data_IF_275163856755
#
_entry.id   IF_275163856755
#
_cell.length_a   1.000
_cell.length_b   1.000
_cell.length_c   1.000
_cell.angle_alpha   90.00
_cell.angle_beta   90.00
_cell.angle_gamma   90.00
#
_symmetry.space_group_name_H-M   'P 1'
#
loop_
_entity.id
_entity.type
_entity.pdbx_description
1 polymer ?
#
# COMPACT_ATOMS: atom_id res chain seq x y z
N UNK A 1 -22.56 40.16 -6.54
CA UNK A 1 -22.38 39.09 -7.99
C UNK A 1 -21.71 37.99 -8.47
N UNK A 2 -20.50 39.35 -8.47
CA UNK A 2 -19.07 38.98 -9.21
C UNK A 2 -18.04 38.03 -8.12
N UNK A 3 -18.56 38.47 -6.69
CA UNK A 3 -17.54 38.04 -5.32
C UNK A 3 -18.23 36.97 -5.58
N UNK A 4 -19.80 36.17 -5.49
CA UNK A 4 -19.86 35.45 -5.25
C UNK A 4 -20.03 33.98 -6.54
N UNK A 5 -19.59 34.77 -7.65
CA UNK A 5 -19.26 33.94 -8.77
C UNK A 5 -17.87 33.38 -8.65
N UNK A 6 -16.93 33.76 -8.42
CA UNK A 6 -15.56 34.04 -8.00
C UNK A 6 -15.76 32.64 -6.74
N UNK A 7 -16.32 33.08 -5.83
CA UNK A 7 -16.58 32.27 -4.76
C UNK A 7 -16.36 30.74 -5.46
N UNK A 8 -17.91 30.72 -5.92
CA UNK A 8 -18.44 29.82 -6.71
C UNK A 8 -17.28 28.93 -7.23
N UNK A 9 -16.63 29.64 -8.16
CA UNK A 9 -15.43 28.97 -9.51
C UNK A 9 -14.48 28.53 -7.98
N UNK A 10 -13.86 29.62 -7.32
CA UNK A 10 -12.95 29.02 -6.32
C UNK A 10 -13.47 27.97 -5.99
N UNK A 11 -14.15 27.70 -5.05
CA UNK A 11 -15.02 26.56 -4.50
C UNK A 11 -14.87 25.22 -5.66
N UNK A 12 -15.47 25.68 -6.77
CA UNK A 12 -15.19 24.65 -7.98
C UNK A 12 -13.93 24.23 -8.24
N UNK A 13 -13.18 25.08 -8.51
CA UNK A 13 -11.85 24.88 -8.56
C UNK A 13 -10.96 24.09 -7.42
N UNK A 14 -11.29 24.40 -6.13
CA UNK A 14 -10.71 23.68 -4.28
C UNK A 14 -11.58 22.27 -5.32
N UNK A 15 -12.57 21.86 -5.08
CA UNK A 15 -13.38 20.78 -5.46
C UNK A 15 -13.02 19.77 -6.45
N UNK A 16 -11.92 20.68 -7.85
CA UNK A 16 -11.93 19.91 -8.68
C UNK A 16 -10.06 19.82 -8.73
N UNK A 17 -9.41 20.37 -7.43
CA UNK A 17 -8.06 19.68 -7.06
C UNK A 17 -7.78 18.77 -6.62
N UNK A 18 -8.10 17.53 -7.28
CA UNK A 18 -8.72 15.92 -7.07
C UNK A 18 -7.05 15.45 -6.47
N UNK A 19 -6.49 15.47 -5.11
CA UNK A 19 -5.58 14.87 -5.08
C UNK A 19 -5.72 13.21 -6.05
N UNK A 20 -4.98 12.56 -6.47
CA UNK A 20 -4.55 11.13 -7.52
C UNK A 20 -3.83 10.05 -7.15
N UNK A 21 -4.57 9.09 -6.84
CA UNK A 21 -3.53 7.74 -6.65
C UNK A 21 -3.24 7.24 -7.67
N UNK A 22 -2.07 6.60 -7.59
CA UNK A 22 -2.16 5.68 -9.25
C UNK A 22 -1.29 3.92 -8.38
N UNK A 23 -2.13 3.65 -8.09
CA UNK A 23 -0.89 2.48 -8.32
C UNK A 23 -1.24 1.21 -9.50
N UNK A 24 0.65 0.96 -9.42
CA UNK A 24 0.83 0.25 -10.41
C UNK A 24 1.27 -1.14 -9.52
N UNK A 25 0.59 -1.75 -10.57
CA UNK A 25 0.69 -3.31 -10.25
C UNK A 25 0.58 -4.45 -11.64
N UNK A 26 1.48 -4.62 -11.60
CA UNK A 26 1.91 -5.01 -13.22
C UNK A 26 1.92 -6.78 -13.44
N UNK A 27 1.32 -7.34 -12.32
CA UNK A 27 1.14 -8.97 -12.39
C UNK A 27 0.23 -9.27 -11.04
N UNK A 28 -1.06 -9.05 -11.83
CA UNK A 28 -2.25 -9.55 -11.27
C UNK A 28 -2.51 -10.90 -11.52
N UNK A 29 -3.35 -11.59 -10.60
CA UNK A 29 -3.37 -13.08 -10.70
C UNK A 29 -5.39 -13.20 -10.34
N UNK A 30 -5.73 -14.22 -10.77
CA UNK A 30 -7.15 -14.73 -10.54
C UNK A 30 -6.55 -15.62 -9.13
N UNK A 31 -7.35 -14.66 -7.33
CA UNK A 31 -7.19 -15.59 -6.43
C UNK A 31 -8.06 -16.84 -6.44
N UNK A 32 -7.75 -17.94 -6.13
CA UNK A 32 -8.48 -18.95 -6.08
C UNK A 32 -8.26 -19.95 -4.69
N UNK A 33 -8.95 -19.90 -3.77
CA UNK A 33 -9.19 -20.39 -2.55
C UNK A 33 -9.82 -21.44 -1.98
N UNK A 34 -9.15 -22.50 -1.82
CA UNK A 34 -9.70 -24.08 -1.96
C UNK A 34 -9.89 -24.13 -0.05
N UNK A 35 -10.98 -24.16 0.28
CA UNK A 35 -11.24 -23.91 2.01
C UNK A 35 -11.21 -26.23 2.40
N UNK A 36 -10.30 -26.31 3.02
CA UNK A 36 -10.39 -27.78 3.65
C UNK A 36 -10.95 -27.91 4.39
N UNK A 37 -11.17 -29.32 4.99
CA UNK A 37 -11.95 -29.46 6.31
C UNK A 37 -11.42 -29.82 7.02
N UNK A 38 -9.87 -29.99 7.09
CA UNK A 38 -8.75 -30.42 7.67
C UNK A 38 -7.47 -30.01 7.63
N UNK A 39 -6.22 -30.70 8.11
CA UNK A 39 -5.03 -30.27 8.00
C UNK A 39 -4.59 -30.78 6.20
N UNK A 40 -3.65 -30.28 5.36
CA UNK A 40 -3.34 -30.86 4.01
C UNK A 40 -2.53 -31.76 4.60
N UNK A 41 -2.56 -32.88 3.94
CA UNK A 41 -1.57 -34.23 3.66
C UNK A 41 -1.44 -34.70 2.50
N UNK A 42 0.10 -34.50 2.29
CA UNK A 42 0.71 -35.02 0.81
C UNK A 42 0.41 -36.51 0.80
N UNK A 43 0.16 -36.52 -0.37
CA UNK A 43 -0.65 -37.62 -1.06
C UNK A 43 -1.64 -38.64 -1.36
N UNK A 44 -2.40 -37.27 -0.01
CA UNK A 44 -3.70 -38.00 0.11
C UNK A 44 -4.74 -37.18 -0.97
N UNK A 45 -5.91 -37.82 -1.16
CA UNK A 45 -6.96 -37.05 -2.01
C UNK A 45 -8.02 -36.34 -0.86
N UNK A 46 -7.45 -35.11 -0.84
CA UNK A 46 -8.37 -33.71 0.04
C UNK A 46 -9.70 -33.14 -0.59
N UNK A 47 -11.21 -33.15 -0.16
CA UNK A 47 -12.00 -32.90 -0.56
C UNK A 47 -12.34 -31.69 0.07
N UNK A 48 -12.64 -30.60 -0.50
CA UNK A 48 -13.25 -29.01 -0.04
C UNK A 48 -13.61 -29.36 0.11
N UNK A 49 -14.12 -28.47 0.84
CA UNK A 49 -15.76 -27.81 1.59
C UNK A 49 -16.38 -26.74 0.75
N UNK A 50 -15.40 -25.90 0.42
CA UNK A 50 -15.81 -24.52 -0.40
C UNK A 50 -14.63 -24.09 -1.35
N UNK A 51 -14.93 -23.66 -2.58
CA UNK A 51 -13.97 -22.88 -3.44
C UNK A 51 -14.53 -21.49 -3.69
N UNK A 52 -13.75 -20.45 -3.54
CA UNK A 52 -13.84 -19.23 -3.89
C UNK A 52 -12.56 -18.39 -4.83
N UNK A 53 -13.33 -17.58 -5.53
CA UNK A 53 -12.37 -16.84 -6.54
C UNK A 53 -12.86 -15.20 -6.07
N UNK A 54 -11.63 -14.60 -5.88
CA UNK A 54 -11.07 -13.48 -5.66
C UNK A 54 -10.24 -12.51 -6.58
N UNK A 55 -9.77 -11.22 -5.81
CA UNK A 55 -8.65 -10.83 -6.64
C UNK A 55 -7.29 -10.98 -5.73
N UNK A 56 -6.30 -10.93 -6.76
CA UNK A 56 -5.07 -11.29 -6.00
C UNK A 56 -4.07 -10.61 -7.23
N UNK A 57 -2.92 -10.26 -6.25
CA UNK A 57 -2.06 -9.59 -6.71
C UNK A 57 -1.21 -8.20 -5.86
N UNK A 58 -0.51 -7.60 -5.45
CA UNK A 58 0.09 -6.51 -4.56
C UNK A 58 -0.85 -5.45 -4.55
N UNK A 59 -0.46 -4.87 -6.17
CA UNK A 59 -1.29 -3.45 -6.55
C UNK A 59 -2.76 -3.61 -6.40
N UNK A 60 -3.13 -4.89 -7.04
CA UNK A 60 -4.82 -5.33 -7.50
C UNK A 60 -5.23 -5.19 -6.06
N UNK A 61 -4.97 -6.16 -4.74
CA UNK A 61 -4.96 -5.84 -3.11
C UNK A 61 -4.95 -4.55 -2.68
N UNK A 62 -3.97 -3.89 -3.09
CA UNK A 62 -3.53 -2.41 -2.32
C UNK A 62 -4.77 -1.69 -3.07
N UNK A 63 -5.38 -1.84 -4.13
CA UNK A 63 -6.40 -0.63 -4.87
C UNK A 63 -7.77 -0.79 -4.08
N UNK A 64 -8.12 -2.30 -3.92
CA UNK A 64 -9.31 -3.05 -2.91
C UNK A 64 -8.98 -2.62 -1.53
N UNK A 65 -8.52 -2.15 -0.51
CA UNK A 65 -7.90 -1.57 0.74
C UNK A 65 -8.32 -0.16 0.60
N UNK A 66 -7.55 0.59 -0.91
CA UNK A 66 -7.84 1.60 -0.79
C UNK A 66 -9.19 1.84 -1.35
N UNK A 67 -9.62 1.18 -1.80
CA UNK A 67 -11.39 1.23 -2.40
C UNK A 67 -12.14 1.27 -0.97
N UNK A 68 -12.10 0.46 -0.12
CA UNK A 68 -12.49 0.36 1.41
C UNK A 68 -12.17 1.33 2.33
N UNK A 69 -11.37 1.87 2.13
CA UNK A 69 -10.98 3.73 3.24
C UNK A 69 -11.62 4.42 2.13
N UNK A 70 -11.81 4.10 0.92
CA UNK A 70 -13.19 5.28 0.06
C UNK A 70 -14.21 5.33 0.46
N UNK A 71 -14.75 4.04 0.73
CA UNK A 71 -16.02 4.04 1.35
C UNK A 71 -16.63 4.90 2.84
N UNK A 72 -17.52 5.49 2.75
CA UNK A 72 -18.24 6.29 3.68
C UNK A 72 -18.84 5.19 4.46
N UNK A 73 -18.67 4.04 5.10
CA UNK A 73 -19.06 3.48 6.32
C UNK A 73 -20.60 2.54 5.73
N UNK A 74 -20.85 2.72 4.92
CA UNK A 74 -22.61 2.45 4.70
C UNK A 74 -22.59 1.10 3.81
N UNK A 75 -22.63 0.25 4.33
CA UNK A 75 -23.35 -0.86 3.69
C UNK A 75 -22.82 -2.59 3.82
N UNK A 76 -21.63 -2.76 4.57
CA UNK A 76 -21.66 -4.11 4.50
C UNK A 76 -22.39 -5.08 5.36
N UNK A 77 -23.89 -5.30 4.64
CA UNK A 77 -25.29 -5.96 5.38
C UNK A 77 -26.00 -6.34 4.09
N UNK A 78 -25.64 -8.12 3.80
CA UNK A 78 -26.27 -8.67 3.21
C UNK A 78 -28.30 -9.28 4.04
N UNK A 79 -29.04 -8.71 4.29
CA UNK A 79 -30.44 -8.66 5.22
C UNK A 79 -30.97 -7.85 4.52
N UNK A 80 -32.45 -8.91 3.89
CA UNK A 80 -33.73 -8.00 3.42
C UNK A 80 -34.35 -8.05 4.75
N UNK A 81 -35.15 -6.48 4.56
CA UNK A 81 -35.79 -5.71 5.60
C UNK A 81 -36.69 -4.50 4.62
N UNK A 82 -37.40 -4.84 4.25
CA UNK A 82 -38.39 -3.64 3.77
C UNK A 82 -38.67 -2.57 5.42
N UNK A 83 -38.65 -1.48 4.92
CA UNK A 83 -38.95 -0.24 5.68
C UNK A 83 -38.63 0.82 5.19
N UNK A 84 -39.75 1.45 4.49
CA UNK A 84 -40.33 2.76 4.43
C UNK A 84 -39.98 3.80 5.66
N UNK A 85 -39.26 4.56 5.58
CA UNK A 85 -39.32 5.91 5.97
C UNK A 85 -37.79 7.00 5.71
N UNK A 86 -38.10 7.80 5.26
CA UNK A 86 -37.91 9.47 5.73
C UNK A 86 -36.26 9.34 5.63
N UNK A 87 -35.89 10.57 5.04
CA UNK A 87 -34.97 11.44 5.34
C UNK A 87 -34.67 12.20 3.56
N UNK A 88 -34.89 12.76 2.98
CA UNK A 88 -34.28 13.55 1.86
C UNK A 88 -33.65 15.09 2.37
N UNK A 89 -32.70 14.79 3.24
CA UNK A 89 -31.70 16.24 3.31
C UNK A 89 -30.17 15.91 3.49
N UNK A 90 -29.63 15.30 2.45
CA UNK A 90 -27.55 15.17 3.25
C UNK A 90 -27.53 15.03 1.21
N UNK A 91 -27.82 15.70 0.58
CA UNK A 91 -27.17 15.95 -0.82
C UNK A 91 -25.43 16.38 -0.80
N UNK A 92 -24.89 15.79 0.20
CA UNK A 92 -23.24 15.71 -0.25
C UNK A 92 -23.15 14.09 -0.38
N UNK A 93 -23.00 13.60 -1.60
CA UNK A 93 -22.17 12.62 -2.11
C UNK A 93 -20.94 12.90 -2.27
N UNK A 94 -19.99 12.88 -1.15
CA UNK A 94 -18.91 13.09 -1.39
C UNK A 94 -18.56 12.11 -2.52
N UNK A 95 -17.93 12.30 -3.48
CA UNK A 95 -18.02 11.40 -4.57
C UNK A 95 -16.29 10.54 -4.26
N UNK A 96 -17.00 9.69 -4.36
CA UNK A 96 -16.01 8.21 -3.98
C UNK A 96 -14.46 8.70 -5.08
N UNK A 97 -13.91 8.84 -4.41
CA UNK A 97 -12.21 8.72 -4.73
C UNK A 97 -11.75 7.58 -4.78
N UNK A 98 -12.29 6.52 -6.19
CA UNK A 98 -11.32 4.94 -6.09
C UNK A 98 -9.94 5.44 -6.81
N UNK A 99 -9.16 4.43 -6.46
CA UNK A 99 -7.55 4.73 -7.10
C UNK A 99 -7.76 4.69 -8.79
N UNK A 100 -6.56 4.60 -9.43
CA UNK A 100 -6.72 4.73 -10.79
C UNK A 100 -5.22 3.51 -10.26
N UNK A 101 -5.43 2.05 -11.17
CA UNK A 101 -5.02 1.16 -11.40
C UNK A 101 -4.42 0.54 -13.22
N UNK A 102 -2.43 1.02 -12.69
CA UNK A 102 -1.83 0.51 -14.05
C UNK A 102 -1.26 -0.86 -14.14
N UNK A 103 -1.89 -1.88 -14.93
CA UNK A 103 -1.40 -3.45 -15.53
C UNK A 103 -1.73 -3.81 -16.05
N UNK A 104 -0.87 -4.97 -16.14
CA UNK A 104 -1.15 -6.01 -17.86
C UNK A 104 -2.07 -7.12 -17.03
N UNK A 105 -3.38 -7.44 -18.02
CA UNK A 105 -4.18 -8.19 -17.46
C UNK A 105 -4.54 -9.28 -18.39
N UNK A 106 -4.25 -10.27 -18.46
CA UNK A 106 -4.45 -11.30 -19.52
C UNK A 106 -6.36 -11.56 -20.25
N UNK A 107 -5.82 -12.30 -21.35
CA UNK A 107 -7.47 -11.82 -22.35
C UNK A 107 -7.85 -13.44 -21.57
N UNK A 108 -9.51 -13.86 -21.93
CA UNK A 108 -9.88 -14.75 -21.63
C UNK A 108 -11.03 -14.56 -20.33
N UNK A 109 -11.50 -15.31 -19.80
CA UNK A 109 -12.39 -15.90 -19.09
C UNK A 109 -11.82 -15.51 -17.39
N UNK A 110 -10.62 -15.74 -17.06
CA UNK A 110 -10.12 -14.95 -16.14
C UNK A 110 -9.65 -13.78 -15.75
N UNK A 111 -9.11 -13.20 -17.01
CA UNK A 111 -9.07 -11.85 -16.79
C UNK A 111 -9.80 -11.15 -16.61
N UNK A 112 -11.26 -11.54 -17.49
CA UNK A 112 -12.52 -10.77 -17.47
C UNK A 112 -13.40 -10.67 -15.99
N UNK A 113 -12.93 -11.88 -15.86
CA UNK A 113 -13.62 -12.33 -13.93
C UNK A 113 -13.00 -11.30 -13.21
N UNK A 114 -11.99 -11.33 -13.19
CA UNK A 114 -10.83 -10.69 -12.53
C UNK A 114 -11.31 -8.54 -12.72
N UNK A 115 -11.27 -8.39 -13.83
CA UNK A 115 -11.63 -7.25 -14.49
C UNK A 115 -12.95 -6.82 -13.96
N UNK A 116 -13.67 -7.50 -13.76
CA UNK A 116 -15.47 -7.34 -13.21
C UNK A 116 -15.68 -7.31 -11.87
N UNK A 117 -14.36 -8.49 -10.79
CA UNK A 117 -13.82 -7.97 -9.51
C UNK A 117 -13.66 -6.64 -9.37
N UNK A 118 -12.79 -5.79 -10.20
CA UNK A 118 -11.59 -5.04 -9.67
C UNK A 118 -12.39 -3.59 -10.17
N UNK A 119 -13.31 -3.57 -11.34
CA UNK A 119 -14.46 -2.34 -11.80
C UNK A 119 -15.20 -1.63 -10.51
N UNK A 120 -15.79 -2.44 -9.08
CA UNK A 120 -16.18 -1.43 -8.35
C UNK A 120 -14.91 -0.55 -7.68
N UNK A 121 -13.52 -1.37 -7.05
CA UNK A 121 -12.89 -0.53 -6.50
C UNK A 121 -11.69 0.48 -7.17
N UNK A 122 -11.58 0.51 -9.03
CA UNK A 122 -11.13 0.95 -9.66
C UNK A 122 -11.60 1.56 -10.34
N UNK A 123 -10.93 3.29 -10.36
CA UNK A 123 -11.34 4.49 -11.06
C UNK A 123 -11.60 3.90 -12.70
N UNK A 124 -12.20 4.08 -13.63
CA UNK A 124 -12.32 3.50 -15.11
C UNK A 124 -10.89 2.69 -15.12
N UNK A 125 -11.48 1.26 -14.68
CA UNK A 125 -10.68 0.29 -14.77
C UNK A 125 -9.78 -0.27 -15.75
N UNK A 126 -11.02 0.28 -17.08
CA UNK A 126 -10.63 -0.26 -18.51
C UNK A 126 -8.98 0.67 -18.60
N UNK A 127 -9.08 2.20 -18.80
CA UNK A 127 -8.54 3.22 -19.05
C UNK A 127 -6.68 2.66 -19.06
N UNK A 128 -6.04 1.99 -17.79
CA UNK A 128 -4.72 2.16 -17.54
C UNK A 128 -4.09 0.06 -16.89
N UNK A 129 -5.35 -0.66 -17.68
CA UNK A 129 -5.10 -1.83 -18.20
C UNK A 129 -5.25 -2.47 -19.56
N UNK A 130 -3.92 -2.89 -19.85
CA UNK A 130 -2.94 -3.30 -20.92
C UNK A 130 -3.63 -5.04 -21.09
N UNK A 131 -5.00 -5.21 -22.28
CA UNK A 131 -5.22 -6.40 -22.24
C UNK A 131 -4.29 -7.48 -23.14
N UNK A 132 -3.69 -8.42 -22.22
CA UNK A 132 -2.28 -9.17 -22.88
C UNK A 132 -3.02 -10.62 -23.44
N UNK A 133 -2.05 -10.62 -24.45
CA UNK A 133 -2.26 -12.30 -25.16
C UNK A 133 -2.83 -13.02 -24.45
N UNK A 134 -1.20 -13.20 -23.30
CA UNK A 134 -1.43 -14.86 -22.37
C UNK A 134 -2.72 -14.66 -21.09
N UNK A 135 -2.89 -16.12 -21.23
CA UNK A 135 -3.57 -15.86 -20.19
C UNK A 135 -3.66 -15.00 -18.57
N UNK A 136 -4.42 -14.82 -17.68
CA UNK A 136 -3.94 -14.43 -16.78
C UNK A 136 -3.48 -15.73 -15.44
N UNK A 137 -2.80 -15.58 -14.78
CA UNK A 137 -2.08 -16.91 -13.72
C UNK A 137 -3.23 -16.75 -12.77
N UNK A 138 -3.52 -18.32 -12.33
CA UNK A 138 -4.05 -18.17 -10.59
C UNK A 138 -3.30 -18.33 -9.92
N UNK A 139 -3.52 -17.82 -8.62
CA UNK A 139 -2.67 -18.20 -7.45
C UNK A 139 -4.27 -18.80 -6.36
N UNK A 140 -3.37 -20.17 -6.28
CA UNK A 140 -4.14 -20.94 -5.47
C UNK A 140 -3.89 -21.07 -3.96
N UNK A 141 -4.69 -20.90 -2.81
CA UNK A 141 -4.56 -20.93 -1.51
C UNK A 141 -5.40 -22.04 -0.88
N UNK A 142 -4.59 -23.00 -0.67
CA UNK A 142 -5.21 -24.16 0.45
C UNK A 142 -4.91 -23.25 1.71
N UNK A 143 -6.47 -23.30 2.13
CA UNK A 143 -6.61 -23.11 3.47
C UNK A 143 -7.38 -24.11 4.40
N UNK A 144 -6.34 -24.50 5.44
CA UNK A 144 -6.33 -25.84 6.30
C UNK A 144 -6.98 -24.62 7.66
N UNK A 145 -7.66 -25.62 8.43
CA UNK A 145 -7.91 -24.93 10.29
C UNK A 145 -6.49 -24.32 10.62
N UNK A 146 -5.37 -25.11 10.96
CA UNK A 146 -4.54 -24.76 11.03
C UNK A 146 -3.08 -23.81 10.12
N UNK A 147 -3.46 -23.72 8.70
CA UNK A 147 -2.38 -23.46 7.86
C UNK A 147 -2.68 -23.24 6.67
N UNK A 148 -1.90 -21.91 5.79
CA UNK A 148 -2.47 -21.77 4.44
C UNK A 148 -0.57 -22.10 3.53
N UNK A 149 -1.01 -22.28 2.63
CA UNK A 149 -0.54 -23.37 1.37
C UNK A 149 -0.77 -22.48 0.41
N UNK A 150 0.25 -21.76 -0.14
CA UNK A 150 0.41 -21.23 -1.70
C UNK A 150 0.93 -21.82 -2.69
N UNK A 151 -0.25 -21.83 -3.98
CA UNK A 151 0.35 -22.37 -5.29
C UNK A 151 0.67 -21.44 -6.32
N UNK A 152 1.63 -20.89 -6.56
CA UNK A 152 1.21 -19.63 -7.11
C UNK A 152 1.80 -19.89 -9.04
N UNK A 153 1.02 -19.59 -10.12
CA UNK A 153 1.49 -19.97 -11.10
C UNK A 153 2.02 -18.81 -11.73
N UNK A 154 2.68 -19.53 -12.57
CA UNK A 154 4.09 -18.68 -13.12
C UNK A 154 3.57 -18.13 -14.00
N UNK A 155 2.91 -15.80 -14.26
CA UNK A 155 2.76 -15.32 -15.26
C UNK A 155 3.32 -15.38 -16.60
N UNK A 156 2.41 -15.47 -17.50
CA UNK A 156 2.46 -14.99 -19.15
C UNK A 156 3.47 -14.14 -19.63
N UNK A 157 4.13 -14.11 -20.65
CA UNK A 157 5.10 -13.09 -21.01
C UNK A 157 4.32 -12.01 -21.55
N UNK A 158 5.14 -10.88 -21.39
CA UNK A 158 4.62 -9.18 -21.64
C UNK A 158 5.13 -9.38 -23.11
N UNK A 159 4.65 -9.02 -24.38
CA UNK A 159 4.84 -8.83 -25.64
C UNK A 159 5.72 -7.39 -25.70
N UNK A 160 6.50 -6.96 -26.45
CA UNK A 160 6.62 -5.57 -26.79
C UNK A 160 5.90 -4.61 -27.42
N UNK A 161 5.01 -5.05 -28.30
CA UNK A 161 3.58 -4.08 -28.35
C UNK A 161 2.67 -3.57 -26.86
N UNK A 162 2.66 -5.01 -25.97
CA UNK A 162 1.73 -4.48 -25.19
C UNK A 162 2.39 -3.47 -24.05
N UNK A 163 3.77 -3.68 -23.86
CA UNK A 163 4.45 -3.05 -23.37
C UNK A 163 4.60 -1.06 -24.06
N UNK A 164 4.29 -1.05 -25.27
CA UNK A 164 3.78 -0.10 -26.10
C UNK A 164 3.03 0.73 -25.63
N UNK A 165 1.83 -0.14 -25.74
CA UNK A 165 0.71 0.08 -25.36
C UNK A 165 0.56 0.65 -23.95
N UNK A 166 1.26 0.06 -22.89
CA UNK A 166 1.65 0.88 -21.75
C UNK A 166 1.65 2.25 -21.25
N UNK A 167 2.81 2.23 -22.32
CA UNK A 167 3.59 3.89 -22.43
C UNK A 167 2.35 4.79 -22.94
N UNK A 168 1.55 4.22 -24.26
CA UNK A 168 1.02 5.06 -25.03
C UNK A 168 -0.29 5.37 -24.11
N UNK A 169 -0.82 4.71 -23.21
CA UNK A 169 -1.78 4.85 -22.06
C UNK A 169 -1.22 5.90 -21.18
N UNK A 170 -0.47 5.80 -20.68
CA UNK A 170 -0.32 6.72 -19.74
C UNK A 170 0.09 8.75 -20.66
N UNK A 171 1.28 8.08 -21.58
CA UNK A 171 0.66 9.23 -22.16
C UNK A 171 -0.28 10.13 -22.51
N UNK A 172 -1.14 9.12 -23.07
CA UNK A 172 -2.87 9.82 -22.91
C UNK A 172 -3.20 10.38 -22.09
N UNK A 173 -3.09 9.64 -20.81
CA UNK A 173 -3.80 10.05 -19.28
C UNK A 173 -2.67 11.48 -18.90
N UNK A 174 -1.91 11.19 -19.49
CA UNK A 174 -0.84 12.86 -18.66
C UNK A 174 -1.57 14.06 -19.67
N UNK A 175 -1.72 13.64 -20.85
CA UNK A 175 -2.14 14.52 -21.96
C UNK A 175 -3.29 15.18 -21.71
N UNK A 176 -4.95 14.48 -21.27
CA UNK A 176 -6.11 14.39 -20.80
C UNK A 176 -6.10 15.40 -19.48
N UNK A 177 -5.31 15.22 -18.49
CA UNK A 177 -5.54 15.75 -17.29
C UNK A 177 -4.67 17.09 -17.01
N UNK A 178 -6.03 17.93 -16.58
CA UNK A 178 -5.19 19.50 -16.61
C UNK A 178 -4.50 19.56 -15.19
N UNK A 179 -3.71 18.86 -14.80
CA UNK A 179 -2.85 18.39 -13.55
C UNK A 179 -2.08 17.30 -13.62
N UNK A 180 -0.63 17.15 -14.26
CA UNK A 180 -0.06 15.98 -14.83
C UNK A 180 0.68 14.88 -13.48
N UNK A 181 0.43 15.43 -12.34
CA UNK A 181 1.39 15.13 -10.79
C UNK A 181 0.08 14.23 -10.15
N UNK A 182 0.67 12.49 -10.30
CA UNK A 182 -0.07 12.07 -9.23
C UNK A 182 0.60 12.47 -7.78
N UNK A 183 -0.48 12.48 -7.00
CA UNK A 183 -0.62 12.87 -5.63
C UNK A 183 0.37 11.97 -4.28
N UNK A 184 -0.22 10.59 -5.05
CA UNK A 184 -0.05 9.35 -4.50
C UNK A 184 0.24 7.90 -5.44
N UNK A 185 1.60 7.72 -5.22
CA UNK A 185 1.96 6.61 -5.96
C UNK A 185 2.23 5.13 -4.95
N UNK A 186 1.54 3.89 -5.41
CA UNK A 186 2.10 3.12 -5.33
C UNK A 186 2.47 1.65 -5.91
N UNK A 187 3.76 1.11 -5.77
CA UNK A 187 4.48 0.59 -6.78
C UNK A 187 4.34 -0.75 -5.91
N UNK A 188 3.78 -1.71 -6.62
CA UNK A 188 3.95 -3.37 -5.91
C UNK A 188 4.05 -4.32 -6.57
N UNK A 189 4.43 -5.31 -6.17
CA UNK A 189 4.66 -6.62 -6.43
C UNK A 189 5.72 -6.95 -7.17
N UNK A 190 5.99 -8.31 -7.65
CA UNK A 190 6.90 -8.67 -8.84
C UNK A 190 6.36 -8.09 -10.17
N UNK A 191 7.39 -8.39 -11.03
CA UNK A 191 7.49 -8.24 -12.56
C UNK A 191 7.04 -9.76 -13.33
N UNK A 192 5.85 -9.46 -14.33
CA UNK A 192 5.45 -10.69 -15.32
C UNK A 192 6.92 -10.67 -15.98
N UNK A 193 6.83 -11.52 -16.60
CA UNK A 193 8.41 -12.15 -17.78
C UNK A 193 8.23 -11.08 -18.57
N UNK A 194 9.64 -10.62 -19.05
CA UNK A 194 9.88 -9.91 -20.16
C UNK A 194 9.55 -8.55 -20.06
N UNK A 195 8.85 -8.25 -18.91
CA UNK A 195 9.02 -7.07 -18.40
C UNK A 195 10.82 -6.54 -17.95
N UNK A 196 10.96 -5.25 -18.59
CA UNK A 196 12.15 -4.53 -18.32
C UNK A 196 12.74 -4.54 -16.88
N UNK A 197 13.59 -4.82 -15.96
CA UNK A 197 13.69 -5.08 -14.57
C UNK A 197 14.05 -3.71 -13.73
N UNK A 198 14.18 -2.62 -14.50
CA UNK A 198 14.37 -1.17 -14.09
C UNK A 198 12.46 -0.28 -14.46
N UNK A 199 11.71 -1.25 -15.19
CA UNK A 199 10.17 -0.55 -15.32
C UNK A 199 9.85 0.45 -14.31
N UNK A 200 9.97 -0.02 -13.02
CA UNK A 200 9.26 0.85 -12.05
C UNK A 200 9.90 1.95 -11.83
N UNK A 201 11.55 2.33 -12.06
CA UNK A 201 12.79 3.33 -11.84
C UNK A 201 11.78 4.52 -13.31
N UNK A 202 11.31 3.63 -14.25
CA UNK A 202 11.17 4.28 -15.85
C UNK A 202 9.55 5.39 -15.44
N UNK A 203 8.81 3.88 -15.06
CA UNK A 203 7.81 5.09 -14.52
C UNK A 203 7.60 6.05 -13.49
N UNK A 204 8.76 6.10 -12.12
CA UNK A 204 8.73 6.78 -11.69
C UNK A 204 9.33 8.00 -11.88
N UNK A 205 10.16 8.37 -12.74
CA UNK A 205 10.54 8.88 -13.63
C UNK A 205 9.63 10.11 -14.62
N UNK A 206 8.63 8.86 -14.83
CA UNK A 206 7.70 9.72 -15.95
C UNK A 206 6.73 9.93 -14.93
N UNK A 207 6.60 9.70 -14.18
CA UNK A 207 4.95 9.76 -13.18
C UNK A 207 5.50 11.12 -12.45
N UNK A 208 6.56 11.14 -11.75
CA UNK A 208 7.29 12.16 -10.61
C UNK A 208 6.31 12.17 -9.78
N UNK A 209 5.85 11.24 -8.66
CA UNK A 209 4.91 11.24 -7.93
C UNK A 209 5.17 11.95 -6.87
N UNK A 210 3.54 12.48 -6.09
CA UNK A 210 4.35 13.94 -4.79
C UNK A 210 4.53 12.59 -3.64
N UNK A 211 3.73 11.22 -3.15
CA UNK A 211 4.30 10.93 -2.10
C UNK A 211 4.18 9.18 -2.82
N UNK A 212 5.15 8.32 -2.32
CA UNK A 212 5.32 7.21 -2.94
C UNK A 212 5.28 5.60 -2.03
N UNK A 213 4.89 4.62 -1.74
CA UNK A 213 4.63 3.70 -1.66
C UNK A 213 5.33 2.32 -2.54
N UNK A 214 6.87 2.16 -2.08
CA UNK A 214 7.05 0.45 -2.50
C UNK A 214 6.94 -0.45 -2.35
N UNK A 215 6.64 -1.35 -2.58
CA UNK A 215 6.22 -2.81 -1.89
C UNK A 215 7.03 -3.80 -3.33
N UNK A 216 8.19 -3.63 -3.21
CA UNK A 216 8.90 -4.74 -4.42
C UNK A 216 10.47 -4.34 -4.13
N UNK A 217 10.89 -5.56 -4.64
CA UNK A 217 12.53 -5.38 -4.70
C UNK A 217 12.74 -5.72 -5.61
N UNK A 218 12.06 -6.24 -6.75
CA UNK A 218 12.45 -6.20 -8.47
C UNK A 218 13.05 -4.79 -8.98
N UNK A 219 14.27 -4.42 -9.85
CA UNK A 219 14.20 -3.31 -9.68
C UNK A 219 14.87 -2.04 -8.79
N UNK A 220 15.49 -2.67 -7.55
CA UNK A 220 15.47 -1.70 -6.65
C UNK A 220 16.94 -0.59 -6.76
N UNK A 221 17.66 -1.32 -7.23
CA UNK A 221 18.68 -0.47 -7.58
C UNK A 221 18.73 0.92 -8.63
N UNK A 222 18.10 0.35 -9.14
CA UNK A 222 17.85 1.37 -10.49
C UNK A 222 16.62 2.61 -9.78
N UNK A 223 15.43 2.02 -8.92
CA UNK A 223 14.78 2.98 -9.09
C UNK A 223 15.12 4.24 -7.63
N UNK A 224 16.02 2.96 -6.67
CA UNK A 224 16.98 4.32 -5.77
C UNK A 224 17.61 5.31 -6.75
N UNK A 225 18.31 4.96 -7.55
CA UNK A 225 19.15 5.61 -8.46
C UNK A 225 18.26 6.97 -9.42
N UNK A 226 17.15 6.47 -9.91
CA UNK A 226 16.07 7.42 -10.46
C UNK A 226 15.58 8.34 -9.25
N UNK A 227 15.21 7.94 -8.13
CA UNK A 227 14.75 8.57 -6.90
C UNK A 227 15.94 9.54 -6.95
N UNK A 228 16.91 9.63 -6.68
CA UNK A 228 18.33 10.15 -6.28
C UNK A 228 18.35 11.37 -6.80
N UNK A 229 18.42 10.98 -8.10
CA UNK A 229 18.70 11.76 -9.66
C UNK A 229 17.51 13.16 -9.58
N UNK A 230 16.47 12.83 -9.35
CA UNK A 230 15.28 13.70 -9.49
C UNK A 230 15.45 14.54 -7.71
N UNK A 231 15.92 14.16 -6.86
CA UNK A 231 16.13 14.88 -5.65
C UNK A 231 17.04 15.85 -5.67
N UNK A 232 18.30 15.72 -6.11
CA UNK A 232 19.03 16.36 -6.87
C UNK A 232 18.87 17.76 -7.82
N UNK A 233 18.32 17.34 -8.69
CA UNK A 233 17.61 18.15 -9.54
C UNK A 233 16.83 19.01 -9.37
N UNK A 234 15.52 18.77 -8.18
CA UNK A 234 14.83 19.62 -7.36
C UNK A 234 15.80 20.59 -6.43
N UNK A 235 16.30 19.96 -5.94
CA UNK A 235 17.62 21.35 -4.72
C UNK A 235 18.50 21.80 -5.62
N UNK A 236 18.87 21.45 -7.03
CA UNK A 236 19.20 22.46 -7.98
C UNK A 236 18.73 24.08 -8.34
N UNK A 237 17.60 23.32 -8.73
CA UNK A 237 16.38 24.30 -9.18
C UNK A 237 15.98 25.29 -8.32
N UNK A 238 15.73 24.99 -7.17
CA UNK A 238 15.40 25.73 -5.97
C UNK A 238 16.52 27.02 -5.49
N UNK A 239 17.67 26.40 -5.45
CA UNK A 239 19.00 27.19 -5.15
C UNK A 239 19.05 28.53 -5.98
N UNK A 240 17.95 29.22 -7.01
CA UNK A 240 17.98 30.17 -8.03
C UNK A 240 17.18 31.00 -7.98
N UNK A 241 16.23 30.77 -6.69
CA UNK A 241 14.70 31.67 -6.42
C UNK A 241 14.92 31.72 -4.74
N UNK A 242 15.55 32.98 -4.39
CA UNK A 242 16.06 33.78 -3.51
C UNK A 242 14.50 34.97 -2.67
N UNK A 243 13.31 34.42 -2.83
CA UNK A 243 12.69 35.01 -1.99
C UNK A 243 11.38 34.58 -0.97
N UNK A 244 11.74 34.98 0.26
CA UNK A 244 10.91 35.19 1.67
C UNK A 244 9.87 33.63 2.05
N UNK A 245 10.28 33.20 3.28
CA UNK A 245 9.12 32.95 4.66
C UNK A 245 8.94 31.71 4.65
N UNK A 246 9.54 31.07 5.43
CA UNK A 246 8.97 29.99 6.83
C UNK A 246 8.15 29.02 6.33
N UNK A 247 8.48 27.89 5.96
CA UNK A 247 8.06 26.39 6.03
C UNK A 247 9.28 25.99 5.51
N UNK A 248 10.28 25.70 6.84
CA UNK A 248 11.27 24.05 6.53
C UNK A 248 10.25 23.04 6.42
N UNK A 249 10.45 22.47 5.13
CA UNK A 249 10.52 20.86 5.27
C UNK A 249 11.83 20.86 4.02
N UNK A 250 12.45 19.87 4.49
CA UNK A 250 13.99 19.73 3.61
C UNK A 250 13.10 18.42 2.88
N UNK A 251 13.69 18.76 1.66
CA UNK A 251 13.23 18.01 0.34
C UNK A 251 13.94 16.31 0.47
N UNK A 252 14.03 16.08 1.40
CA UNK A 252 13.92 14.36 1.61
C UNK A 252 12.80 13.86 0.35
N UNK A 253 12.95 12.63 -0.54
CA UNK A 253 12.11 11.56 -0.84
C UNK A 253 11.07 11.72 -0.29
N UNK A 254 9.99 11.47 -1.18
CA UNK A 254 8.90 10.93 -0.87
C UNK A 254 8.08 9.92 -0.51
N UNK A 255 9.51 8.91 -0.63
CA UNK A 255 9.26 7.46 -0.84
C UNK A 255 9.38 6.44 0.28
N UNK A 256 8.06 5.47 0.85
CA UNK A 256 8.79 4.52 1.57
C UNK A 256 9.08 3.65 1.10
N UNK A 257 9.75 2.69 1.53
CA UNK A 257 10.16 1.25 1.11
C UNK A 257 9.31 -0.18 1.94
N UNK A 258 8.53 -0.14 1.79
CA UNK A 258 7.54 -1.03 2.46
C UNK A 258 8.28 -2.60 2.08
N UNK A 259 8.42 -3.54 3.62
CA UNK A 259 9.57 -4.55 3.29
C UNK A 259 9.27 -5.74 5.06
N UNK A 260 9.04 -7.17 4.10
CA UNK A 260 8.82 -7.88 5.80
C UNK A 260 10.20 -7.32 6.56
N UNK A 261 10.46 -8.42 7.81
CA UNK A 261 11.79 -8.17 8.47
C UNK A 261 12.30 -9.45 7.89
N UNK A 262 11.74 -10.51 7.37
CA UNK A 262 12.20 -11.73 6.76
C UNK A 262 12.73 -11.46 5.51
N UNK A 263 11.94 -10.20 4.60
CA UNK A 263 12.38 -10.44 3.30
C UNK A 263 13.67 -9.51 3.34
N UNK A 264 13.57 -8.62 4.27
CA UNK A 264 14.95 -7.73 4.88
C UNK A 264 16.01 -8.55 4.57
N UNK A 265 16.15 -9.38 5.84
CA UNK A 265 17.13 -10.17 6.70
C UNK A 265 17.55 -11.00 5.29
N UNK A 266 16.55 -11.55 4.53
CA UNK A 266 16.99 -12.19 3.24
C UNK A 266 17.86 -11.40 1.88
N UNK A 267 17.12 -10.34 2.08
CA UNK A 267 17.84 -9.48 0.75
C UNK A 267 19.07 -8.71 1.36
N UNK A 268 19.42 -8.63 2.97
CA UNK A 268 21.07 -8.85 3.05
C UNK A 268 21.56 -9.64 3.37
N UNK A 269 21.55 -10.88 3.49
CA UNK A 269 21.72 -12.44 3.66
C UNK A 269 22.56 -12.87 4.96
N UNK A 270 21.82 -11.90 6.46
CA UNK A 270 21.23 -12.74 7.80
C UNK A 270 20.16 -13.48 7.60
N UNK A 271 21.22 -14.44 7.81
CA UNK A 271 20.81 -16.11 8.17
C UNK A 271 20.42 -16.30 9.74
N UNK A 272 18.59 -16.87 9.96
CA UNK A 272 18.28 -16.91 11.33
C UNK A 272 19.51 -17.81 11.69
N UNK A 273 20.03 -18.53 11.60
CA UNK A 273 21.65 -19.55 12.21
C UNK A 273 21.87 -19.00 13.29
N UNK A 274 22.03 -16.94 12.82
CA UNK A 274 23.15 -17.27 14.16
C UNK A 274 21.83 -16.63 15.25
N UNK A 275 20.72 -16.82 15.10
CA UNK A 275 19.83 -16.17 16.60
C UNK A 275 19.66 -17.05 17.07
N UNK A 276 20.46 -18.28 16.63
CA UNK A 276 19.84 -19.91 17.20
C UNK A 276 20.42 -20.12 18.83
N UNK A 277 22.01 -19.51 18.28
CA UNK A 277 23.13 -19.40 19.11
C UNK A 277 23.42 -18.40 20.60
N UNK A 278 22.63 -17.50 20.43
CA UNK A 278 22.11 -16.47 21.44
C UNK A 278 20.69 -16.47 22.33
N UNK A 279 20.44 -17.84 22.11
CA UNK A 279 19.23 -18.04 23.03
C UNK A 279 19.11 -17.79 24.94
N UNK A 280 20.47 -17.07 25.18
CA UNK A 280 20.81 -16.84 26.45
C UNK A 280 20.89 -15.48 26.88
N UNK A 281 20.35 -14.68 26.57
CA UNK A 281 20.59 -13.28 27.12
C UNK A 281 19.05 -12.35 26.79
N UNK A 282 18.76 -11.70 27.77
CA UNK A 282 17.66 -11.18 27.89
C UNK A 282 17.45 -9.84 27.32
N UNK A 283 18.06 -9.77 26.21
CA UNK A 283 17.60 -8.42 25.15
C UNK A 283 16.53 -8.82 24.01
N UNK A 284 15.46 -7.95 24.05
CA UNK A 284 14.77 -7.88 22.53
C UNK A 284 15.62 -8.00 21.22
N UNK A 285 16.06 -9.34 20.64
CA UNK A 285 16.77 -10.31 19.99
C UNK A 285 16.67 -9.43 18.72
N UNK A 286 15.27 -9.06 18.23
CA UNK A 286 14.59 -8.79 16.99
C UNK A 286 15.13 -7.29 16.95
N UNK A 287 15.12 -6.26 17.94
CA UNK A 287 15.11 -4.80 17.73
C UNK A 287 16.84 -4.99 17.30
N UNK A 288 18.11 -5.86 17.50
CA UNK A 288 19.14 -5.82 17.55
C UNK A 288 19.19 -6.31 16.09
N UNK A 289 18.30 -7.38 15.97
CA UNK A 289 18.65 -8.18 13.88
C UNK A 289 18.03 -6.56 13.50
N UNK A 290 16.97 -6.26 13.87
CA UNK A 290 16.58 -5.55 12.59
C UNK A 290 17.42 -3.89 12.10
N UNK A 291 17.72 -3.70 13.35
CA UNK A 291 18.87 -2.12 13.18
C UNK A 291 19.98 -2.89 12.43
N UNK A 292 20.43 -4.38 12.54
CA UNK A 292 22.14 -4.96 12.03
C UNK A 292 21.29 -5.01 10.16
N UNK A 293 20.17 -5.47 10.34
CA UNK A 293 19.72 -5.62 8.63
C UNK A 293 19.56 -4.30 7.62
N UNK A 294 18.56 -2.94 8.72
CA UNK A 294 18.98 -2.17 8.09
C UNK A 294 19.73 -1.38 7.97
N UNK A 295 21.24 -1.23 8.41
CA UNK A 295 22.63 -1.14 8.45
C UNK A 295 23.14 -1.98 7.39
N UNK A 296 22.76 -3.25 7.43
CA UNK A 296 23.76 -3.87 6.22
C UNK A 296 22.81 -3.42 4.62
N UNK A 297 21.58 -2.78 5.08
CA UNK A 297 20.49 -2.54 3.71
C UNK A 297 21.40 -0.79 3.13
N UNK A 298 21.61 -0.50 4.37
CA UNK A 298 22.01 0.80 4.18
C UNK A 298 23.40 0.75 3.06
N UNK A 299 24.26 0.11 3.66
CA UNK A 299 25.50 -0.44 3.05
C UNK A 299 25.49 -0.84 1.47
N UNK A 300 24.58 -1.93 1.06
CA UNK A 300 24.91 -2.75 0.10
C UNK A 300 23.61 -1.65 -0.70
N UNK A 301 23.04 -0.66 -0.65
CA UNK A 301 22.21 0.51 -1.11
C UNK A 301 22.95 1.26 -0.99
N UNK A 302 23.62 2.15 -1.30
CA UNK A 302 23.84 3.56 -1.20
C UNK A 302 23.55 4.47 -1.23
N UNK A 303 22.28 4.39 -2.27
CA UNK A 303 21.51 5.94 -2.42
C UNK A 303 20.67 5.66 -1.66
N UNK A 304 20.26 4.61 -0.84
CA UNK A 304 19.29 4.71 0.16
C UNK A 304 18.27 5.25 1.11
N UNK A 305 19.10 5.48 1.79
CA UNK A 305 19.15 6.90 3.29
C UNK A 305 19.25 8.32 2.38
N UNK A 306 19.40 8.53 0.92
CA UNK A 306 19.47 9.75 0.31
C UNK A 306 18.28 9.37 -0.74
N UNK A 307 17.14 8.51 -0.78
CA UNK A 307 16.43 8.29 -2.01
C UNK A 307 14.89 8.07 -1.16
N UNK A 308 15.02 7.83 -0.06
CA UNK A 308 14.21 7.07 0.94
C UNK A 308 13.59 7.99 2.02
N UNK A 309 12.67 8.02 2.51
CA UNK A 309 12.33 9.00 3.53
C UNK A 309 12.50 8.26 4.69
N UNK A 310 11.92 6.76 4.49
CA UNK A 310 12.08 5.60 5.40
C UNK A 310 11.91 4.43 4.70
N UNK A 311 12.43 3.52 5.50
CA UNK A 311 12.18 1.52 5.92
C UNK A 311 11.05 0.94 6.09
N UNK A 312 9.96 0.72 5.64
CA UNK A 312 9.05 0.29 7.04
C UNK A 312 8.89 -1.31 7.25
N UNK A 313 9.10 -1.65 8.08
CA UNK A 313 9.41 -3.10 8.04
C UNK A 313 8.08 -3.84 9.04
N UNK A 314 7.42 -4.30 8.31
CA UNK A 314 6.29 -5.66 9.20
C UNK A 314 6.66 -6.68 9.53
N UNK A 315 6.07 -7.26 10.57
CA UNK A 315 6.71 -8.16 10.79
C UNK A 315 5.55 -9.09 11.32
N UNK A 316 4.26 -9.49 10.80
CA UNK A 316 3.09 -10.43 10.89
C UNK A 316 2.50 -9.64 12.43
N UNK A 317 2.06 -10.85 13.49
CA UNK A 317 1.79 -10.48 14.81
C UNK A 317 2.67 -9.46 15.25
N UNK A 318 3.79 -9.42 15.00
CA UNK A 318 4.79 -8.53 16.45
C UNK A 318 4.87 -7.39 15.87
N UNK A 319 5.62 -5.94 16.92
CA UNK A 319 5.82 -4.67 16.20
C UNK A 319 6.44 -4.78 14.67
N UNK A 320 5.77 -3.67 14.05
CA UNK A 320 6.55 -3.45 12.94
C UNK A 320 7.66 -2.35 13.40
N UNK A 321 8.37 -1.97 12.63
CA UNK A 321 9.42 -1.03 12.61
C UNK A 321 9.57 0.45 11.69
N UNK A 322 10.07 1.15 11.68
CA UNK A 322 10.38 2.50 10.58
C UNK A 322 11.71 2.91 11.30
N UNK A 323 12.59 2.79 9.95
CA UNK A 323 13.95 3.70 9.56
C UNK A 323 13.80 4.93 9.29
N UNK A 324 13.76 6.12 9.87
CA UNK A 324 13.37 7.18 9.64
C UNK A 324 14.59 7.81 8.49
N UNK A 325 14.71 8.61 7.85
CA UNK A 325 16.57 9.00 7.03
C UNK A 325 15.68 10.38 6.65
N UNK A 326 16.62 11.42 6.75
CA UNK A 326 17.91 11.00 6.92
C UNK A 326 18.50 10.89 8.41
N UNK A 327 17.41 11.00 9.73
CA UNK A 327 17.74 11.00 10.51
C UNK A 327 18.56 9.87 11.32
N UNK A 328 18.29 8.42 10.62
CA UNK A 328 18.60 7.32 11.20
C UNK A 328 17.97 6.76 12.00
N UNK A 329 16.64 7.59 12.45
CA UNK A 329 15.87 7.02 13.85
C UNK A 329 15.47 5.71 13.14
N UNK A 330 15.20 5.07 14.15
CA UNK A 330 14.59 3.79 14.61
C UNK A 330 13.36 3.40 15.67
N UNK A 331 12.10 3.82 14.98
CA UNK A 331 10.94 3.71 15.09
C UNK A 331 10.32 2.30 15.24
N UNK A 332 10.31 2.04 16.73
CA UNK A 332 9.07 0.80 17.27
C UNK A 332 7.60 0.99 17.32
N UNK A 333 7.04 0.38 16.01
CA UNK A 333 5.52 0.71 16.05
C UNK A 333 4.63 -0.76 16.35
N UNK A 334 3.74 -0.67 17.58
CA UNK A 334 2.97 -1.83 17.85
C UNK A 334 2.05 -1.89 16.80
N UNK A 335 1.85 -3.49 17.00
CA UNK A 335 0.25 -3.98 16.25
C UNK A 335 -0.87 -4.27 17.14
N UNK A 336 -1.81 -3.86 16.56
CA UNK A 336 -2.82 -4.14 17.49
C UNK A 336 -3.42 -5.45 17.39
N UNK A 337 -3.53 -6.06 18.78
CA UNK A 337 -3.41 -7.28 19.19
C UNK A 337 -4.64 -7.47 18.69
N UNK A 338 -5.31 -8.80 17.87
CA UNK A 338 -6.98 -9.43 17.72
C UNK A 338 -7.12 -10.47 19.29
N UNK A 339 -8.63 -10.16 19.32
CA UNK A 339 -8.65 -10.76 20.58
C UNK A 339 -9.81 -11.77 19.84
N UNK A 340 -8.91 -13.18 19.43
CA UNK A 340 -9.39 -13.98 18.60
C UNK A 340 -9.43 -15.67 19.80
N UNK A 341 -10.24 -15.88 20.60
CA UNK A 341 -10.15 -17.09 20.52
C UNK A 341 -11.25 -18.40 20.22
N UNK A 342 -11.65 -17.59 18.95
CA UNK A 342 -13.15 -18.27 18.55
C UNK A 342 -12.89 -17.68 16.44
N UNK A 343 -12.52 -16.96 16.21
CA UNK A 343 -12.42 -16.66 14.65
C UNK A 343 -11.35 -16.40 14.29
N UNK A 344 -11.39 -17.36 12.62
CA UNK A 344 -10.92 -17.42 11.69
C UNK A 344 -10.07 -15.99 10.98
N UNK A 345 -8.82 -16.18 11.06
CA UNK A 345 -8.10 -14.94 10.39
C UNK A 345 -7.77 -15.59 9.15
N UNK A 346 -7.76 -14.68 8.45
CA UNK A 346 -7.08 -14.11 6.59
C UNK A 346 -5.75 -12.99 6.47
N UNK A 347 -5.16 -13.64 6.72
CA UNK A 347 -3.86 -13.04 7.09
C UNK A 347 -3.10 -12.38 5.62
N UNK A 348 -3.55 -13.08 4.26
CA UNK A 348 -3.25 -12.95 3.29
C UNK A 348 -3.99 -11.58 2.62
N UNK A 349 -2.88 -11.01 1.78
CA UNK A 349 -3.37 -9.63 1.62
C UNK A 349 -3.08 -8.38 2.76
N UNK A 350 -2.59 -8.70 4.37
CA UNK A 350 -2.47 -8.06 5.38
C UNK A 350 -1.75 -6.86 5.10
N UNK A 351 0.16 -7.41 4.38
CA UNK A 351 0.85 -6.23 4.11
C UNK A 351 0.25 -5.81 2.58
N UNK A 352 -0.37 -5.98 1.87
CA UNK A 352 -0.80 -4.86 0.90
C UNK A 352 -1.77 -4.04 1.11
N UNK A 353 -3.01 -3.94 2.44
CA UNK A 353 -3.65 -3.46 3.42
C UNK A 353 -3.04 -2.50 3.99
N UNK A 354 -1.53 -2.71 4.55
CA UNK A 354 -0.68 -1.75 5.17
C UNK A 354 -0.05 -1.45 4.35
N UNK A 355 0.48 -1.00 3.24
CA UNK A 355 0.71 0.01 2.34
C UNK A 355 -0.50 0.92 1.73
N UNK A 356 -1.55 0.19 1.79
CA UNK A 356 -2.61 1.23 1.26
C UNK A 356 -3.62 2.11 2.22
N UNK A 357 -3.44 1.89 3.53
CA UNK A 357 -3.56 2.57 4.81
C UNK A 357 -2.45 3.35 4.98
N UNK A 358 -1.09 3.17 5.01
CA UNK A 358 -0.07 3.73 5.14
C UNK A 358 0.11 4.96 3.89
N UNK A 359 -0.15 4.82 2.84
CA UNK A 359 -0.33 5.80 1.57
C UNK A 359 -1.47 6.42 1.77
N UNK A 360 -2.60 5.93 2.32
CA UNK A 360 -4.18 6.99 2.31
C UNK A 360 -3.33 8.06 3.61
N UNK A 361 -3.22 7.18 4.74
CA UNK A 361 -2.42 8.33 5.97
C UNK A 361 -1.74 9.28 5.72
N UNK A 362 -1.04 8.79 4.71
CA UNK A 362 0.76 9.65 4.71
C UNK A 362 -0.32 10.59 4.15
N UNK A 363 -0.55 11.03 2.61
CA UNK A 363 -1.50 11.66 2.22
C UNK A 363 -2.61 12.55 3.15
N UNK A 364 -3.03 11.98 3.65
CA UNK A 364 -3.90 12.92 4.59
C UNK A 364 -3.14 13.61 5.31
N UNK A 365 -1.84 13.23 6.12
CA UNK A 365 -1.11 13.95 7.05
C UNK A 365 -0.14 14.80 6.51
N UNK A 366 0.42 14.78 5.16
CA UNK A 366 0.95 15.47 4.33
C UNK A 366 0.35 16.79 3.02
N UNK A 367 -0.51 16.17 3.03
CA UNK A 367 -0.97 17.37 1.50
C UNK A 367 -2.61 17.46 2.09
N UNK A 368 -2.92 18.28 3.02
CA UNK A 368 -4.25 18.34 3.79
C UNK A 368 -5.67 17.66 2.78
N UNK A 369 -5.09 16.44 2.68
CA UNK A 369 -6.18 15.94 1.37
C UNK A 369 -7.09 14.67 2.63
N UNK A 370 -8.22 15.96 3.04
CA UNK A 370 -9.40 15.95 3.80
C UNK A 370 -10.40 14.70 3.15
N UNK A 371 -10.22 14.28 1.97
CA UNK A 371 -11.11 13.44 1.39
C UNK A 371 -10.38 12.12 1.00
N UNK A 372 -9.48 11.37 1.53
CA UNK A 372 -8.64 10.28 1.09
C UNK A 372 -9.30 9.38 1.98
N UNK A 373 -9.66 10.03 3.33
CA UNK A 373 -9.88 9.10 4.66
C UNK A 373 -11.63 9.55 4.53
N UNK A 374 -12.14 8.70 5.21
CA UNK A 374 -13.96 9.11 6.10
C UNK A 374 -13.50 10.13 7.27
N UNK A 375 -14.39 10.99 7.25
CA UNK A 375 -13.94 12.14 8.58
C UNK A 375 -13.75 11.60 10.26
N UNK A 376 -14.34 10.69 10.11
CA UNK A 376 -13.87 9.60 11.45
C UNK A 376 -12.51 9.18 11.74
N UNK A 377 -11.90 8.27 10.70
CA UNK A 377 -10.41 8.40 10.48
C UNK A 377 -9.45 9.16 10.46
N UNK A 378 -9.91 10.13 9.89
CA UNK A 378 -9.24 11.37 9.55
C UNK A 378 -9.16 11.88 10.71
N UNK A 379 -9.92 12.11 11.26
CA UNK A 379 -10.16 12.92 12.91
C UNK A 379 -9.25 11.83 14.11
N UNK A 380 -9.51 10.82 13.79
CA UNK A 380 -8.59 9.99 14.88
C UNK A 380 -7.19 9.99 14.61
N UNK A 381 -6.75 9.67 13.30
CA UNK A 381 -5.39 10.17 12.59
C UNK A 381 -4.83 11.32 13.24
N UNK A 382 -5.32 12.44 12.86
CA UNK A 382 -5.02 13.50 13.31
C UNK A 382 -4.64 14.32 14.75
N UNK A 383 -5.87 13.57 15.45
CA UNK A 383 -5.60 13.20 17.01
C UNK A 383 -4.21 12.21 17.78
N UNK A 384 -4.07 11.33 16.75
CA UNK A 384 -2.78 10.42 17.24
C UNK A 384 -1.59 11.28 17.04
N UNK A 385 -1.68 11.41 15.55
CA UNK A 385 -0.45 12.59 15.19
C UNK A 385 -0.11 13.50 16.40
N UNK A 386 -0.75 14.04 16.74
CA UNK A 386 -1.33 15.26 17.46
C UNK A 386 -1.06 14.99 19.31
N UNK A 387 -1.11 13.71 19.35
CA UNK A 387 -0.61 13.06 21.02
C UNK A 387 0.56 12.54 20.80
N UNK A 388 1.01 11.63 19.63
CA UNK A 388 2.60 11.45 19.63
C UNK A 388 3.53 12.99 19.44
N UNK A 389 3.26 13.79 19.29
CA UNK A 389 3.76 15.19 19.27
C UNK A 389 4.82 15.31 17.74
N UNK A 390 5.83 16.49 18.24
CA UNK A 390 6.11 16.85 16.84
C UNK A 390 7.10 16.65 16.32
N UNK A 391 7.90 15.36 17.66
CA UNK A 391 9.47 14.51 17.06
C UNK A 391 9.23 13.39 16.80
N UNK A 392 7.55 12.80 16.24
CA UNK A 392 7.39 11.67 15.42
C UNK A 392 6.80 12.24 14.09
N UNK A 393 7.75 11.21 12.91
CA UNK A 393 7.20 11.79 11.85
C UNK A 393 6.36 11.24 11.57
N UNK A 394 5.20 11.94 10.33
CA UNK A 394 4.27 11.85 9.83
C UNK A 394 3.87 10.60 9.29
N UNK A 395 4.63 9.88 8.76
CA UNK A 395 4.96 9.02 8.41
C UNK A 395 5.16 7.56 9.16
N UNK A 396 5.76 7.86 10.37
CA UNK A 396 5.55 6.81 11.26
C UNK A 396 4.02 6.62 11.69
N UNK A 397 3.28 7.71 12.37
CA UNK A 397 1.97 7.60 12.31
C UNK A 397 0.81 6.95 11.24
N UNK A 398 1.22 7.38 9.95
CA UNK A 398 0.87 6.60 8.48
C UNK A 398 1.31 5.00 9.02
N UNK A 399 2.12 4.60 9.16
CA UNK A 399 2.57 3.34 9.17
C UNK A 399 1.92 2.62 10.56
N UNK A 400 1.62 3.27 11.61
CA UNK A 400 0.87 2.73 12.74
C UNK A 400 -1.01 2.87 12.33
N UNK A 401 -1.07 3.53 11.45
CA UNK A 401 -2.39 3.53 10.86
C UNK A 401 -2.07 2.00 10.15
N UNK A 402 -1.68 2.16 8.80
CA UNK A 402 -1.30 1.28 7.98
C UNK A 402 -1.40 -0.54 8.96
N UNK A 403 -0.60 -0.40 9.77
CA UNK A 403 -0.74 -1.94 10.34
C UNK A 403 -2.18 -1.95 10.80
N UNK A 404 -2.98 -0.83 11.76
CA UNK A 404 -4.45 -1.07 11.55
C UNK A 404 -5.16 -1.42 10.86
N UNK A 405 -4.96 -1.09 9.40
CA UNK A 405 -5.66 -1.68 8.41
C UNK A 405 -5.03 -3.14 8.17
N UNK A 406 -3.79 -3.31 7.95
CA UNK A 406 -3.37 -4.84 7.71
C UNK A 406 -4.27 -5.88 8.33
N UNK A 407 -4.05 -5.01 10.12
CA UNK A 407 -4.94 -5.92 11.31
C UNK A 407 -6.53 -6.02 10.81
N UNK A 408 -6.99 -5.17 10.36
CA UNK A 408 -8.70 -5.27 10.31
C UNK A 408 -9.14 -6.47 8.62
N UNK A 409 -8.03 -6.11 8.00
CA UNK A 409 -8.43 -6.89 6.93
C UNK A 409 -8.03 -8.47 7.52
N UNK A 410 -7.49 -8.84 8.38
CA UNK A 410 -7.03 -10.14 8.60
C UNK A 410 -8.69 -10.85 9.17
N UNK A 411 -9.85 -9.82 9.72
CA UNK A 411 -11.17 -10.01 9.95
C UNK A 411 -11.90 -10.29 8.64
N UNK A 412 -11.14 -10.44 7.69
CA UNK A 412 -12.15 -10.46 6.33
C UNK A 412 -11.95 -11.24 5.65
N UNK A 413 -12.60 -11.75 5.04
CA UNK A 413 -12.40 -13.45 4.37
C UNK A 413 -11.79 -12.92 2.93
N UNK A 414 -12.13 -11.79 2.45
CA UNK A 414 -11.83 -11.65 1.31
C UNK A 414 -10.17 -11.11 1.44
N UNK A 415 -9.00 -11.07 0.48
CA UNK A 415 -7.77 -10.52 0.31
C UNK A 415 -7.68 -8.90 0.41
N UNK A 416 -7.05 -8.03 1.57
CA UNK A 416 -6.90 -7.19 1.21
C UNK A 416 -8.24 -6.17 1.84
N UNK A 417 -9.57 -6.54 1.79
CA UNK A 417 -10.64 -6.24 2.15
C UNK A 417 -10.71 -5.32 3.59
N UNK A 418 -11.54 -4.78 4.10
CA UNK A 418 -11.64 -4.25 5.44
C UNK A 418 -12.68 -3.24 5.69
N UNK A 419 -12.78 -3.54 6.77
CA UNK A 419 -13.89 -2.52 7.58
C UNK A 419 -13.33 -1.49 8.27
N UNK A 420 -14.12 -0.05 7.97
CA UNK A 420 -13.29 1.21 8.14
C UNK A 420 -13.75 1.34 10.01
N UNK A 421 -15.03 0.49 10.25
CA UNK A 421 -15.33 0.55 12.18
C UNK A 421 -14.20 -0.43 12.38
N UNK A 422 -14.15 -1.57 12.16
CA UNK A 422 -12.84 -2.19 12.52
C UNK A 422 -11.37 -1.62 12.71
N UNK A 423 -11.55 -1.01 11.91
CA UNK A 423 -9.66 0.07 11.51
C UNK A 423 -9.67 1.32 12.54
N UNK A 424 -10.84 1.89 12.65
CA UNK A 424 -10.99 2.81 13.47
C UNK A 424 -10.68 2.50 14.84
N UNK A 425 -11.56 1.16 15.05
CA UNK A 425 -11.75 0.48 16.63
C UNK A 425 -10.06 0.21 16.58
N UNK A 426 -9.31 -0.61 16.02
CA UNK A 426 -8.05 -1.01 15.79
C UNK A 426 -6.61 -0.06 16.52
N UNK A 427 -7.06 1.23 15.35
CA UNK A 427 -6.00 1.68 15.44
C UNK A 427 -6.06 2.95 16.78
N UNK A 428 -7.74 2.99 17.15
CA UNK A 428 -7.78 3.82 18.44
C UNK A 428 -6.96 2.75 19.82
N UNK A 429 -6.44 1.73 19.79
CA UNK A 429 -5.87 1.06 20.38
C UNK A 429 -4.31 0.68 19.99
N UNK A 430 -4.20 1.27 18.95
CA UNK A 430 -2.45 1.26 18.60
C UNK A 430 -1.43 1.41 19.91
N UNK A 431 -0.94 1.28 20.33
CA UNK A 431 0.11 1.68 21.65
C UNK A 431 1.17 3.10 20.55
N UNK A 432 1.70 3.88 20.93
CA UNK A 432 2.54 4.87 20.84
C UNK A 432 4.04 4.30 19.86
N UNK A 433 4.00 4.68 19.04
CA UNK A 433 5.70 4.13 18.82
C UNK A 433 6.53 4.83 19.65
N UNK A 434 7.52 3.93 19.67
CA UNK A 434 8.95 4.78 20.37
C UNK A 434 10.07 4.44 19.49
N UNK A 435 10.93 5.24 20.35
CA UNK A 435 12.49 4.82 19.72
C UNK A 435 12.84 4.22 20.12
N UNK A 436 13.43 3.02 19.36
CA UNK A 436 14.72 2.41 19.75
C UNK A 436 15.92 3.11 19.96
N UNK A 437 16.32 2.79 20.94
CA UNK A 437 17.74 3.39 21.24
C UNK A 437 18.91 2.55 20.75
N UNK A 438 19.88 2.72 21.01
CA UNK A 438 20.88 2.21 20.62
C UNK A 438 21.75 2.27 21.83
N UNK A 439 21.79 0.95 22.60
CA UNK A 439 22.39 1.12 23.69
C UNK A 439 23.77 0.51 23.53
N UNK A 440 24.44 0.37 22.21
CA UNK A 440 25.87 0.09 22.17
C UNK A 440 26.58 1.04 22.27
#
# INVERSE_FOLDING_TARGET
VIIIFIFIIINLFIYYMKVSTLVVGLNPALQRRLVLPGSLTPGDVHRITAVQTGIGGKGQDVAVALSCLASNGGGGGNGGGDNDNDDSNTNQQQLQQLPRLLQFLGQGASGDTLMGQLDPHVDRVSSLTIRTASPLRVCTSLVAPDSTTELVEPSGRIASAEMQELWHRLEQESSSSSSPSWDGCAFMGSLPPDCPSDIYAQLYDKLTPGLCVVDSLVGLPALLETIHQKQQQKQQSSSSSSSSSSKDSTSHGSVVLKINVDELCALVGLSKEEEEQKQQGDVDDTDVTVFQAVSMFLDQFDKAATSLTAVALTNGPDPAYVASFPDQTLYKVPVPQLQTTTTTLYPIGAGDAVAAGTLAAWQTLEQDASWVLPDTLRQLLLLSKQQEGPSVPSLVTAVSFGLACGTASCLQEENSVLDVCDVASLFGRVGAPTRVHDDS
#
